data_IF_719411162757
#
_entry.id   IF_719411162757
#
_cell.length_a   1.000
_cell.length_b   1.000
_cell.length_c   1.000
_cell.angle_alpha   90.00
_cell.angle_beta   90.00
_cell.angle_gamma   90.00
#
_symmetry.space_group_name_H-M   'P 1'
#
loop_
_entity.id
_entity.type
_entity.pdbx_description
1 polymer ?
#
# COMPACT_ATOMS: atom_id res chain seq x y z
N UNK A 1 9.89 7.53 -26.75
CA UNK A 1 8.95 8.87 -26.36
C UNK A 1 7.31 8.34 -25.71
N UNK A 2 6.86 7.74 -26.84
CA UNK A 2 5.57 6.87 -26.85
C UNK A 2 5.31 6.12 -25.50
N UNK A 3 5.73 5.14 -24.99
CA UNK A 3 5.88 4.58 -23.97
C UNK A 3 6.08 5.26 -22.54
N UNK A 4 6.58 6.20 -22.62
CA UNK A 4 6.66 7.22 -21.56
C UNK A 4 5.48 8.14 -21.61
N UNK A 5 4.90 8.59 -22.70
CA UNK A 5 4.03 9.48 -22.39
C UNK A 5 2.78 8.83 -22.00
N UNK A 6 2.56 7.09 -22.52
CA UNK A 6 1.11 6.56 -22.67
C UNK A 6 1.29 5.71 -21.77
N UNK A 7 2.25 5.26 -20.55
CA UNK A 7 2.51 4.40 -19.59
C UNK A 7 2.97 5.35 -18.69
N UNK A 8 4.20 5.07 -18.59
CA UNK A 8 5.25 5.59 -17.37
C UNK A 8 4.73 7.26 -16.39
N UNK A 9 4.67 8.09 -17.52
CA UNK A 9 4.31 9.11 -17.12
C UNK A 9 2.55 9.15 -16.44
N UNK A 10 1.44 9.22 -16.64
CA UNK A 10 0.29 8.59 -16.25
C UNK A 10 0.65 7.54 -15.31
N UNK A 11 1.30 6.70 -15.12
CA UNK A 11 1.16 5.48 -14.33
C UNK A 11 2.17 6.28 -12.97
N UNK A 12 2.74 6.98 -13.21
CA UNK A 12 3.60 7.89 -11.83
C UNK A 12 2.51 9.02 -11.59
N UNK A 13 1.85 9.37 -12.31
CA UNK A 13 0.69 11.05 -11.87
C UNK A 13 -0.25 9.83 -10.82
N UNK A 14 -0.61 8.86 -11.60
CA UNK A 14 -1.91 8.29 -10.65
C UNK A 14 -1.32 7.82 -9.69
N UNK A 15 -0.41 7.27 -9.80
CA UNK A 15 -0.19 6.68 -8.39
C UNK A 15 0.49 7.36 -7.02
N UNK A 16 1.60 8.34 -7.90
CA UNK A 16 1.82 9.59 -6.76
C UNK A 16 0.18 10.08 -5.82
N UNK A 17 -0.47 10.66 -6.83
CA UNK A 17 -1.71 11.05 -6.35
C UNK A 17 -2.71 10.36 -5.60
N UNK A 18 -2.75 9.13 -5.82
CA UNK A 18 -3.48 8.29 -4.47
C UNK A 18 -2.88 7.84 -3.48
N UNK A 19 -1.72 7.48 -3.20
CA UNK A 19 -0.66 7.33 -2.37
C UNK A 19 -0.86 8.60 -1.32
N UNK A 20 -1.33 9.51 -1.91
CA UNK A 20 -1.81 10.39 -0.63
C UNK A 20 -2.79 9.69 0.39
N UNK A 21 -3.64 9.08 0.06
CA UNK A 21 -4.34 7.84 1.29
C UNK A 21 -3.97 7.76 2.69
N UNK A 22 -2.21 7.82 2.40
CA UNK A 22 -1.15 7.25 3.94
C UNK A 22 -0.63 8.73 4.97
N UNK A 23 -1.02 9.76 3.81
CA UNK A 23 -0.66 10.96 4.37
C UNK A 23 -1.88 11.81 5.63
N UNK A 24 -3.23 10.74 5.30
CA UNK A 24 -4.93 10.93 6.45
C UNK A 24 -4.18 10.95 7.56
N UNK A 25 -3.38 10.12 8.33
CA UNK A 25 -2.96 9.94 9.58
C UNK A 25 -2.13 11.49 10.17
N UNK A 26 -1.24 12.08 9.51
CA UNK A 26 -0.96 13.08 9.69
C UNK A 26 -2.08 14.44 10.25
N UNK A 27 -3.11 13.69 9.34
CA UNK A 27 -4.23 15.20 10.18
C UNK A 27 -5.37 14.68 11.59
N UNK A 28 -5.01 13.43 11.79
CA UNK A 28 -6.11 12.31 12.59
C UNK A 28 -6.33 13.46 13.72
N UNK A 29 -5.05 14.33 14.32
CA UNK A 29 -5.16 14.64 16.00
C UNK A 29 -6.10 15.81 15.85
N UNK A 30 -5.32 16.98 14.32
CA UNK A 30 -6.31 17.81 14.17
C UNK A 30 -7.57 17.98 13.96
N UNK A 31 -7.72 16.97 13.11
CA UNK A 31 -9.17 16.09 13.01
C UNK A 31 -10.40 15.96 14.18
N UNK A 32 -9.46 15.32 15.15
CA UNK A 32 -10.31 14.80 16.30
C UNK A 32 -10.70 16.14 17.07
N UNK A 33 -9.70 17.23 17.34
CA UNK A 33 -10.00 18.39 17.98
C UNK A 33 -10.72 19.27 17.65
N UNK A 34 -10.99 19.34 16.10
CA UNK A 34 -11.59 20.07 15.65
C UNK A 34 -13.23 19.71 15.43
N UNK A 35 -13.68 18.44 15.39
CA UNK A 35 -14.82 17.91 15.65
C UNK A 35 -15.44 17.30 16.55
N UNK A 36 -14.57 17.35 17.60
CA UNK A 36 -14.81 17.07 19.29
C UNK A 36 -15.87 18.51 20.19
N UNK A 37 -16.34 17.81 20.40
CA UNK A 37 -17.23 18.77 21.29
C UNK A 37 -17.17 17.97 22.95
N UNK A 38 -18.01 19.18 23.61
CA UNK A 38 -18.32 18.38 24.80
C UNK A 38 -19.15 17.10 25.43
N UNK A 39 -20.51 17.50 24.81
CA UNK A 39 -21.26 16.63 24.69
C UNK A 39 -20.94 15.07 23.57
N UNK A 40 -19.88 15.36 22.95
CA UNK A 40 -19.61 14.26 21.29
C UNK A 40 -17.98 13.98 21.41
N UNK A 41 -17.12 13.41 22.38
CA UNK A 41 -16.51 13.88 22.09
C UNK A 41 -15.63 12.42 21.25
N UNK A 42 -14.87 12.88 20.20
CA UNK A 42 -14.22 12.50 19.28
C UNK A 42 -12.58 12.07 19.47
N UNK A 43 -12.78 10.69 19.55
CA UNK A 43 -10.79 10.50 19.79
C UNK A 43 -10.16 10.04 18.56
N UNK A 44 -9.16 10.48 18.56
CA UNK A 44 -8.36 10.34 17.57
C UNK A 44 -8.00 8.93 16.98
N UNK A 45 -8.82 7.71 18.20
CA UNK A 45 -8.38 6.56 16.92
C UNK A 45 -9.84 6.04 15.74
N UNK A 46 -10.61 6.88 16.69
CA UNK A 46 -12.14 7.01 15.90
C UNK A 46 -11.69 7.45 14.53
N UNK A 47 -10.93 8.95 14.23
CA UNK A 47 -10.63 9.50 13.07
C UNK A 47 -9.92 8.63 12.64
N UNK A 48 -9.02 7.72 12.85
CA UNK A 48 -8.15 7.23 12.25
C UNK A 48 -8.70 5.25 12.26
N UNK A 49 -9.75 5.69 12.30
CA UNK A 49 -10.90 4.48 11.83
C UNK A 49 -10.63 4.30 10.34
N UNK A 50 -10.95 5.68 9.84
CA UNK A 50 -11.32 6.36 8.25
C UNK A 50 -10.69 5.84 7.67
N UNK A 51 -9.23 6.02 8.16
CA UNK A 51 -8.01 5.32 7.15
C UNK A 51 -7.89 3.68 7.14
N UNK A 52 -8.43 3.25 8.08
CA UNK A 52 -8.32 1.71 8.08
C UNK A 52 -9.46 0.93 7.24
N UNK A 53 -10.67 1.87 7.26
CA UNK A 53 -11.47 1.50 5.77
C UNK A 53 -10.95 1.91 4.76
N UNK A 54 -10.25 2.62 4.95
CA UNK A 54 -10.09 3.62 3.49
C UNK A 54 -9.00 2.55 2.48
N UNK A 55 -7.95 1.54 3.55
CA UNK A 55 -7.36 0.35 3.06
C UNK A 55 -7.92 -0.31 2.50
N UNK A 56 -9.20 -1.02 3.48
CA UNK A 56 -10.10 -2.20 3.71
C UNK A 56 -10.67 -1.62 2.04
N UNK A 57 -11.45 -0.56 1.77
CA UNK A 57 -11.85 -0.13 0.66
C UNK A 57 -11.19 -0.14 -0.58
N UNK A 58 -10.05 -0.05 -0.61
CA UNK A 58 -8.61 -0.03 -1.27
C UNK A 58 -9.10 -1.36 -2.32
N UNK A 59 -8.56 -2.33 -0.81
CA UNK A 59 -8.26 -3.72 -1.43
C UNK A 59 -9.80 -4.48 -2.38
N UNK A 60 -11.25 -3.61 -1.37
CA UNK A 60 -11.91 -4.41 -2.30
C UNK A 60 -12.34 -3.39 -3.52
N UNK A 61 -12.19 -2.62 -3.52
CA UNK A 61 -12.33 -1.65 -4.84
C UNK A 61 -11.42 -2.49 -6.05
N UNK A 62 -10.19 -2.32 -5.91
CA UNK A 62 -9.08 -3.35 -6.59
C UNK A 62 -10.39 -4.94 -7.34
N UNK A 63 -10.40 -5.67 -6.01
CA UNK A 63 -11.13 -6.81 -6.38
C UNK A 63 -12.10 -6.64 -7.10
N UNK A 64 -13.03 -6.00 -7.01
CA UNK A 64 -14.72 -5.95 -7.73
C UNK A 64 -14.40 -4.97 -8.58
N UNK A 65 -13.74 -3.95 -9.35
CA UNK A 65 -13.64 -3.25 -10.23
C UNK A 65 -12.63 -3.77 -11.47
N UNK A 66 -12.01 -4.98 -10.88
CA UNK A 66 -10.72 -5.52 -11.60
C UNK A 66 -11.31 -5.58 -13.48
N UNK A 67 -12.74 -6.30 -13.18
CA UNK A 67 -13.25 -6.73 -14.80
C UNK A 67 -13.59 -4.92 -15.15
N UNK A 68 -14.04 -3.98 -14.94
CA UNK A 68 -13.76 -2.57 -15.43
C UNK A 68 -12.34 -2.81 -15.89
N UNK A 69 -11.64 -2.57 -15.32
CA UNK A 69 -9.90 -2.47 -15.93
C UNK A 69 -9.48 -3.40 -16.85
N UNK A 70 -9.90 -4.35 -17.19
CA UNK A 70 -9.85 -5.50 -18.14
C UNK A 70 -10.37 -4.40 -19.51
N UNK A 71 -11.63 -4.90 -19.27
CA UNK A 71 -12.30 -4.02 -20.33
C UNK A 71 -11.88 -2.44 -20.67
N UNK A 72 -11.82 -1.57 -19.77
CA UNK A 72 -11.35 -0.55 -20.26
C UNK A 72 -11.14 0.43 -19.36
N UNK A 73 -9.40 0.03 -19.59
CA UNK A 73 -8.44 1.12 -18.74
C UNK A 73 -8.75 2.71 -18.51
N UNK A 74 -9.12 2.88 -19.74
CA UNK A 74 -9.45 5.07 -19.25
C UNK A 74 -10.83 4.76 -18.74
N UNK A 75 -11.55 3.86 -18.80
CA UNK A 75 -13.08 4.30 -18.24
C UNK A 75 -12.91 3.86 -16.32
N UNK A 76 -12.68 2.87 -16.56
CA UNK A 76 -12.12 2.46 -15.01
C UNK A 76 -11.10 3.43 -14.39
N UNK A 77 -10.23 4.15 -14.79
CA UNK A 77 -8.63 5.43 -14.43
C UNK A 77 -9.91 6.03 -14.08
N UNK A 78 -10.27 6.90 -15.20
CA UNK A 78 -11.97 8.23 -15.02
C UNK A 78 -12.99 7.85 -14.00
N UNK A 79 -13.16 6.47 -13.30
CA UNK A 79 -13.93 6.29 -12.56
C UNK A 79 -13.78 6.25 -11.16
N UNK A 80 -12.02 5.44 -11.29
CA UNK A 80 -11.58 5.86 -9.91
C UNK A 80 -10.96 7.43 -9.43
N UNK A 81 -10.37 7.86 -10.54
CA UNK A 81 -10.37 9.59 -10.34
C UNK A 81 -11.45 10.17 -9.82
N UNK A 82 -12.76 9.71 -10.43
CA UNK A 82 -13.57 10.89 -9.56
C UNK A 82 -14.21 10.08 -8.52
N UNK A 83 -13.73 9.18 -7.60
CA UNK A 83 -14.38 8.58 -6.56
C UNK A 83 -13.18 9.28 -5.46
N UNK A 84 -11.84 8.70 -5.93
CA UNK A 84 -10.87 9.70 -4.91
C UNK A 84 -11.70 11.39 -4.76
N UNK A 85 -11.24 12.09 -6.27
CA UNK A 85 -11.46 13.57 -5.65
C UNK A 85 -12.97 13.35 -5.12
N UNK A 86 -13.74 12.89 -5.33
CA UNK A 86 -15.77 13.08 -4.79
C UNK A 86 -15.00 13.10 -3.10
N UNK A 87 -14.66 11.74 -2.77
CA UNK A 87 -13.91 11.24 -1.66
C UNK A 87 -13.33 12.38 -0.45
N UNK A 88 -12.52 12.98 -1.22
CA UNK A 88 -11.80 14.29 -0.87
C UNK A 88 -12.97 15.17 -0.15
N UNK A 89 -13.53 15.57 -1.56
CA UNK A 89 -14.83 16.68 -1.08
C UNK A 89 -15.42 16.21 0.28
N UNK A 90 -16.11 15.07 -0.17
CA UNK A 90 -16.72 14.66 0.85
C UNK A 90 -16.28 14.73 2.39
N UNK A 91 -15.16 14.16 2.29
CA UNK A 91 -14.42 14.48 3.65
C UNK A 91 -14.14 15.33 4.39
N UNK A 92 -13.73 16.69 3.38
CA UNK A 92 -14.05 18.10 3.97
C UNK A 92 -15.15 18.65 4.28
N UNK A 93 -16.53 18.34 3.50
CA UNK A 93 -17.60 18.01 3.96
C UNK A 93 -18.23 17.51 5.23
N UNK A 94 -17.25 16.64 5.70
CA UNK A 94 -17.32 15.82 6.91
C UNK A 94 -17.43 16.16 8.24
N UNK A 95 -15.73 17.44 7.51
CA UNK A 95 -15.06 17.52 9.09
C UNK A 95 -15.55 19.14 9.20
N UNK A 96 -16.38 20.01 8.34
CA UNK A 96 -16.87 21.10 8.27
C UNK A 96 -18.24 21.21 9.22
N UNK A 97 -18.91 20.01 9.01
CA UNK A 97 -20.49 19.79 9.51
C UNK A 97 -19.86 19.14 11.04
N UNK A 98 -18.12 18.95 10.79
CA UNK A 98 -18.30 17.76 12.29
C UNK A 98 -19.07 16.31 12.76
N UNK A 99 -19.16 15.41 11.61
CA UNK A 99 -19.87 14.65 11.25
C UNK A 99 -18.80 13.27 10.67
N UNK A 100 -18.75 12.81 11.87
CA UNK A 100 -17.37 11.57 11.43
C UNK A 100 -18.04 10.21 11.19
N UNK A 101 -19.09 9.88 10.33
CA UNK A 101 -19.65 9.19 8.99
C UNK A 101 -19.49 9.98 7.93
N UNK A 102 -19.67 10.94 7.81
CA UNK A 102 -19.68 11.51 6.16
C UNK A 102 -17.96 11.11 6.19
N UNK A 103 -16.83 11.20 6.90
CA UNK A 103 -15.53 11.63 6.97
C UNK A 103 -15.15 9.95 6.55
N UNK A 104 -15.71 8.85 7.19
CA UNK A 104 -15.92 7.10 7.44
C UNK A 104 -16.33 6.89 5.75
N UNK A 105 -17.26 7.80 4.74
CA UNK A 105 -18.06 7.61 3.79
C UNK A 105 -17.26 8.06 2.71
N UNK A 106 -16.53 9.56 2.88
CA UNK A 106 -15.69 10.14 2.29
C UNK A 106 -14.44 9.43 1.75
N UNK A 107 -13.26 9.29 3.22
CA UNK A 107 -12.12 8.91 3.00
C UNK A 107 -11.98 7.18 2.71
N UNK A 108 -12.88 6.86 3.93
CA UNK A 108 -13.00 5.63 3.98
C UNK A 108 -13.53 5.24 2.94
N UNK A 109 -14.96 5.25 2.51
CA UNK A 109 -15.51 4.26 0.99
C UNK A 109 -14.51 4.46 -0.04
N UNK A 110 -15.39 6.36 -0.51
CA UNK A 110 -14.77 6.72 -1.75
C UNK A 110 -13.42 6.93 -2.15
N UNK A 111 -12.87 7.58 -1.04
CA UNK A 111 -11.10 7.62 -1.34
C UNK A 111 -10.71 6.03 -1.48
N UNK A 112 -10.89 5.37 -0.67
CA UNK A 112 -10.18 3.75 -0.83
C UNK A 112 -10.84 3.17 -2.07
N UNK A 113 -12.30 3.39 -2.18
CA UNK A 113 -12.53 2.61 -3.80
C UNK A 113 -11.91 2.97 -4.62
N UNK A 114 -11.55 4.70 -4.72
CA UNK A 114 -11.14 4.96 -5.72
C UNK A 114 -9.72 4.95 -5.89
N UNK A 115 -8.65 4.39 -4.70
CA UNK A 115 -7.68 4.53 -4.71
C UNK A 115 -6.93 2.91 -5.03
N UNK A 116 -8.21 1.51 -4.82
CA UNK A 116 -7.99 0.32 -5.60
C UNK A 116 -8.44 0.59 -6.68
N UNK A 117 -9.25 1.13 -7.56
CA UNK A 117 -9.18 0.99 -8.64
C UNK A 117 -7.93 1.51 -9.64
N UNK A 118 -7.75 2.83 -9.12
CA UNK A 118 -6.39 3.34 -9.81
C UNK A 118 -4.98 2.38 -9.65
N UNK A 119 -4.94 1.78 -8.49
CA UNK A 119 -3.72 0.89 -8.24
C UNK A 119 -3.61 0.07 -9.31
N UNK A 120 -4.57 -0.77 -9.74
CA UNK A 120 -4.66 -1.88 -10.41
C UNK A 120 -4.12 -1.40 -11.89
N UNK A 121 -4.66 -0.21 -11.85
CA UNK A 121 -4.90 0.29 -13.42
C UNK A 121 -3.28 0.18 -13.95
N UNK A 122 -2.67 1.62 -13.88
CA UNK A 122 -1.19 1.53 -14.22
C UNK A 122 -0.18 0.24 -13.86
N UNK A 123 -0.49 -0.60 -12.99
CA UNK A 123 0.88 -1.80 -12.60
C UNK A 123 0.18 -2.74 -13.75
N UNK A 124 -1.13 -3.11 -14.27
CA UNK A 124 -1.09 -3.65 -15.85
C UNK A 124 -0.60 -3.35 -16.99
N UNK A 125 -0.91 -1.65 -16.86
CA UNK A 125 -0.40 -0.92 -18.27
C UNK A 125 0.73 -1.30 -18.63
N UNK A 126 1.74 -0.84 -16.93
CA UNK A 126 3.41 -1.18 -17.41
C UNK A 126 3.88 -2.24 -17.68
N UNK A 127 3.32 -3.49 -17.03
CA UNK A 127 3.61 -4.93 -17.30
C UNK A 127 3.38 -4.80 -18.90
N UNK A 128 2.37 -4.48 -19.59
CA UNK A 128 1.82 -4.41 -20.69
C UNK A 128 3.11 -4.31 -21.71
N UNK A 129 3.39 -3.13 -21.22
CA UNK A 129 4.67 -1.87 -22.25
C UNK A 129 5.80 -2.85 -22.04
N UNK A 130 6.08 -3.27 -20.84
CA UNK A 130 7.55 -4.07 -20.85
C UNK A 130 7.46 -5.12 -19.91
N UNK A 131 6.71 -5.91 -20.78
CA UNK A 131 6.78 -7.91 -20.61
C UNK A 131 7.72 -8.24 -20.22
N UNK A 132 8.78 -7.86 -20.58
CA UNK A 132 10.59 -8.50 -20.34
C UNK A 132 10.70 -8.67 -19.10
N UNK A 133 10.20 -7.17 -18.56
CA UNK A 133 10.55 -6.99 -17.23
C UNK A 133 9.42 -6.40 -15.93
N UNK A 134 8.69 -7.66 -15.88
CA UNK A 134 7.23 -7.36 -15.55
C UNK A 134 7.40 -6.83 -13.81
N UNK A 135 7.70 -7.23 -13.22
CA UNK A 135 8.17 -7.23 -11.83
C UNK A 135 8.83 -5.77 -11.85
N UNK A 136 9.69 -4.97 -12.63
CA UNK A 136 10.47 -4.33 -12.66
C UNK A 136 9.33 -2.92 -12.79
N UNK A 137 8.25 -3.43 -13.65
CA UNK A 137 7.38 -2.70 -14.84
C UNK A 137 6.41 -2.83 -13.57
N UNK A 138 5.75 -3.29 -12.75
CA UNK A 138 4.85 -3.35 -11.76
C UNK A 138 5.44 -2.51 -10.20
N UNK A 139 6.73 -2.50 -10.32
CA UNK A 139 7.41 -1.81 -8.98
C UNK A 139 7.20 -0.41 -9.15
N UNK A 140 7.52 0.32 -10.58
CA UNK A 140 7.31 1.58 -10.70
C UNK A 140 5.94 2.20 -9.98
N UNK A 141 4.82 1.80 -10.41
CA UNK A 141 4.06 2.41 -10.19
C UNK A 141 3.42 2.41 -8.18
N UNK A 142 4.12 1.46 -8.32
CA UNK A 142 3.99 0.97 -6.82
C UNK A 142 4.90 1.53 -5.78
N UNK A 143 6.02 1.83 -6.34
CA UNK A 143 7.10 3.05 -5.54
C UNK A 143 6.52 4.78 -5.56
N UNK A 144 6.08 4.89 -6.76
CA UNK A 144 4.90 6.30 -7.34
C UNK A 144 4.13 6.44 -6.09
N UNK A 145 3.43 5.35 -6.15
CA UNK A 145 2.73 5.12 -4.72
C UNK A 145 2.96 5.48 -2.74
N UNK A 146 4.09 4.90 -3.16
CA UNK A 146 4.56 5.06 -1.14
C UNK A 146 4.74 6.19 -1.49
N UNK A 147 5.79 7.30 -2.58
CA UNK A 147 6.03 8.32 -2.66
C UNK A 147 4.80 9.95 -2.38
N UNK A 148 3.74 9.01 -2.37
CA UNK A 148 2.76 10.38 -2.65
C UNK A 148 2.49 10.43 -0.99
N UNK A 149 2.36 9.52 -0.19
CA UNK A 149 2.28 9.83 1.19
C UNK A 149 3.45 11.34 1.61
N UNK A 150 4.74 11.09 1.10
CA UNK A 150 5.51 12.07 1.42
C UNK A 150 5.61 12.85 0.93
N UNK A 151 5.04 13.16 -0.22
CA UNK A 151 5.01 14.09 -1.37
C UNK A 151 3.72 15.33 -0.71
N UNK A 152 2.58 14.46 -0.17
CA UNK A 152 1.36 15.19 0.45
C UNK A 152 1.91 15.60 1.73
N UNK A 153 2.49 14.89 2.45
CA UNK A 153 3.10 15.52 4.19
C UNK A 153 3.98 16.73 3.81
N UNK A 154 5.07 16.96 2.69
CA UNK A 154 6.02 17.86 2.23
C UNK A 154 5.04 19.05 2.09
N UNK A 155 3.97 18.67 0.96
CA UNK A 155 3.40 19.73 0.27
C UNK A 155 2.47 21.11 1.78
N UNK A 156 2.39 19.63 2.94
CA UNK A 156 1.25 20.46 3.80
C UNK A 156 1.41 20.61 5.10
N UNK A 157 2.75 19.90 5.72
CA UNK A 157 3.19 19.85 6.86
C UNK A 157 4.99 20.49 6.42
N UNK A 158 5.14 20.70 5.51
CA UNK A 158 6.75 21.23 5.21
C UNK A 158 7.69 19.85 5.50
N UNK A 159 8.76 20.48 5.58
CA UNK A 159 10.38 19.40 5.86
C UNK A 159 10.99 20.66 7.00
N UNK A 160 11.13 20.10 7.91
CA UNK A 160 11.70 20.73 9.32
C UNK A 160 12.91 19.86 9.20
N UNK A 161 13.48 20.67 9.17
CA UNK A 161 15.21 20.26 9.74
C UNK A 161 15.75 21.55 10.05
N UNK A 162 16.32 20.61 11.41
CA UNK A 162 16.85 22.09 12.84
C UNK A 162 15.59 22.92 13.32
N UNK A 163 15.63 23.09 14.02
CA UNK A 163 14.76 24.15 14.84
C UNK A 163 14.41 25.43 14.39
N UNK A 164 15.45 25.60 13.03
CA UNK A 164 14.94 26.96 12.95
C UNK A 164 14.34 26.95 11.19
N UNK A 165 14.47 25.89 10.58
CA UNK A 165 14.24 25.71 9.31
C UNK A 165 13.00 24.60 8.87
N UNK A 166 12.00 25.88 8.35
CA UNK A 166 10.74 25.41 7.86
C UNK A 166 10.39 25.03 6.49
N UNK A 167 10.32 24.46 5.36
CA UNK A 167 10.28 24.66 4.05
C UNK A 167 8.52 23.76 3.98
N UNK A 168 7.63 24.58 3.78
CA UNK A 168 6.17 24.27 3.10
C UNK A 168 6.01 24.74 2.09
N UNK A 169 5.45 24.13 1.04
CA UNK A 169 5.79 24.64 -0.63
C UNK A 169 4.43 25.42 -0.72
N UNK A 170 3.40 24.97 0.28
CA UNK A 170 1.77 25.78 0.57
C UNK A 170 1.49 25.93 1.91
N UNK A 171 2.56 27.29 2.52
CA UNK A 171 2.65 27.91 3.74
C UNK A 171 0.89 28.70 3.45
N UNK A 172 0.25 27.93 3.35
CA UNK A 172 -1.39 28.86 3.72
C UNK A 172 -1.31 29.31 4.95
N UNK A 173 -0.51 30.23 5.48
CA UNK A 173 -0.38 31.60 6.43
C UNK A 173 -1.98 31.51 6.80
N UNK A 174 -2.63 30.84 8.16
CA UNK A 174 -4.01 30.28 8.42
C UNK A 174 -3.88 28.78 8.55
N UNK A 175 -3.14 28.06 8.62
CA UNK A 175 -3.20 26.49 8.44
C UNK A 175 -3.49 26.58 10.56
N UNK A 176 -2.92 26.80 11.34
CA UNK A 176 -3.34 27.26 12.25
C UNK A 176 -4.97 27.57 13.25
N UNK A 177 -5.36 28.42 11.67
CA UNK A 177 -6.45 28.90 12.32
C UNK A 177 -7.67 28.24 11.41
N UNK A 178 -7.56 28.01 10.07
CA UNK A 178 -8.59 27.55 9.27
C UNK A 178 -8.15 26.12 8.72
N UNK A 179 -6.99 25.72 8.57
CA UNK A 179 -6.30 24.54 8.09
C UNK A 179 -6.79 23.31 8.04
N UNK A 180 -7.39 22.61 8.93
CA UNK A 180 -8.21 21.44 8.94
C UNK A 180 -9.30 21.16 7.90
N UNK A 181 -9.79 22.17 8.05
CA UNK A 181 -11.27 22.78 7.03
C UNK A 181 -11.09 22.56 5.70
N UNK A 182 -10.16 22.89 5.05
CA UNK A 182 -9.43 23.06 3.64
C UNK A 182 -8.38 22.18 3.47
N UNK A 183 -7.91 21.14 3.58
CA UNK A 183 -6.92 20.30 3.48
C UNK A 183 -7.21 19.55 2.59
N UNK A 184 -8.77 18.86 2.52
CA UNK A 184 -8.97 18.08 1.63
C UNK A 184 -9.59 18.13 0.10
N UNK A 185 -9.99 19.74 0.71
CA UNK A 185 -10.40 20.38 -0.89
C UNK A 185 -9.13 21.20 -1.71
N UNK A 186 -8.00 21.49 -0.94
CA UNK A 186 -6.79 22.08 -1.43
C UNK A 186 -6.12 20.27 -2.67
N UNK A 187 -6.14 19.10 -1.52
CA UNK A 187 -5.55 17.59 -2.13
C UNK A 187 -6.60 17.43 -3.51
N UNK A 188 -8.03 17.45 -2.84
CA UNK A 188 -8.34 17.39 -4.26
C UNK A 188 -8.54 18.46 -5.53
N UNK A 189 -8.43 19.80 -5.04
CA UNK A 189 -7.74 20.43 -6.29
C UNK A 189 -6.87 19.93 -7.22
N UNK A 190 -5.44 19.92 -5.79
CA UNK A 190 -4.33 19.60 -6.22
C UNK A 190 -3.76 18.23 -7.38
N UNK A 191 -4.38 17.10 -6.69
CA UNK A 191 -4.22 16.00 -7.41
C UNK A 191 -5.69 15.62 -8.96
N UNK A 192 -6.87 16.34 -8.65
CA UNK A 192 -7.78 16.69 -10.04
C UNK A 192 -6.99 16.67 -11.13
N UNK A 193 -6.15 18.23 -11.00
CA UNK A 193 -5.64 17.89 -12.66
C UNK A 193 -4.89 16.80 -12.84
N UNK A 194 -4.01 16.20 -12.40
CA UNK A 194 -2.90 15.36 -12.80
C UNK A 194 -3.53 14.22 -13.05
N UNK A 195 -4.46 13.94 -12.00
CA UNK A 195 -4.75 12.39 -12.44
C UNK A 195 -6.08 12.36 -13.65
N UNK A 196 -6.79 13.32 -14.00
CA UNK A 196 -7.18 13.20 -15.21
C UNK A 196 -6.70 13.01 -16.33
N UNK A 197 -5.24 14.10 -16.56
CA UNK A 197 -4.69 14.41 -17.39
C UNK A 197 -4.43 12.51 -17.79
N UNK A 198 -3.57 12.26 -16.20
CA UNK A 198 -3.04 11.02 -16.83
C UNK A 198 -3.87 9.38 -17.29
N UNK A 199 -5.79 9.79 -16.67
CA UNK A 199 -6.71 9.22 -16.94
C UNK A 199 -7.03 8.66 -18.61
N UNK A 200 -6.43 10.10 -19.09
CA UNK A 200 -6.79 10.15 -20.51
C UNK A 200 -5.66 9.75 -21.23
N UNK A 201 -4.46 9.48 -20.64
CA UNK A 201 -2.62 9.47 -21.54
C UNK A 201 -2.62 7.91 -21.41
N UNK A 202 -3.02 7.54 -20.31
CA UNK A 202 -2.67 5.63 -19.99
C UNK A 202 -3.47 5.54 -21.07
N UNK A 203 -2.94 4.17 -21.76
CA UNK A 203 -3.28 3.34 -22.61
C UNK A 203 -2.63 2.01 -22.66
N UNK A 204 -3.26 1.06 -23.28
CA UNK A 204 -2.66 -0.62 -23.66
C UNK A 204 -1.78 -0.22 -24.61
N UNK A 205 -0.92 -1.01 -25.18
CA UNK A 205 0.12 -1.09 -26.17
C UNK A 205 -0.99 -1.64 -27.15
N UNK A 206 -0.86 -1.45 -28.51
CA UNK A 206 -1.62 -2.00 -29.90
C UNK A 206 -1.53 -3.83 -29.50
N UNK A 207 -1.85 -4.69 -30.02
CA UNK A 207 -2.04 -5.90 -30.06
C UNK A 207 -0.93 -6.18 -30.63
N UNK A 208 -0.33 -5.80 -31.89
CA UNK A 208 0.61 -5.72 -33.06
C UNK A 208 1.97 -6.10 -31.58
N UNK A 209 1.78 -5.18 -30.80
CA UNK A 209 3.24 -4.75 -29.76
C UNK A 209 3.32 -5.84 -29.05
N UNK A 210 1.76 -6.40 -28.73
CA UNK A 210 1.92 -7.26 -27.77
C UNK A 210 2.48 -8.50 -28.20
N UNK A 211 4.13 -8.68 -27.81
CA UNK A 211 4.81 -9.82 -28.19
C UNK A 211 4.09 -10.87 -26.78
N UNK A 212 3.14 -11.25 -26.51
CA UNK A 212 2.56 -12.39 -25.53
C UNK A 212 3.40 -13.77 -25.81
N UNK A 213 3.86 -14.28 -25.06
CA UNK A 213 4.94 -15.29 -25.31
C UNK A 213 3.85 -16.56 -25.35
N UNK A 214 3.70 -17.28 -26.34
CA UNK A 214 2.81 -18.41 -26.81
C UNK A 214 2.69 -19.52 -25.54
N UNK A 215 1.66 -19.27 -25.08
CA UNK A 215 1.14 -20.81 -24.46
C UNK A 215 0.15 -20.94 -23.29
N UNK A 216 -0.53 -19.94 -22.67
CA UNK A 216 -1.82 -19.89 -21.77
C UNK A 216 -2.74 -19.44 -22.57
N UNK A 217 -3.34 -20.09 -22.82
CA UNK A 217 -4.93 -20.12 -23.28
C UNK A 217 -5.79 -18.83 -22.10
N UNK A 218 -6.11 -18.05 -23.02
CA UNK A 218 -7.08 -17.30 -21.96
C UNK A 218 -8.48 -18.42 -21.69
N UNK A 219 -7.85 -18.89 -20.16
CA UNK A 219 -9.20 -19.45 -19.28
C UNK A 219 -9.93 -18.89 -19.55
N UNK A 220 -11.54 -18.98 -19.38
CA UNK A 220 -12.48 -18.45 -19.07
C UNK A 220 -12.61 -18.31 -17.71
N UNK A 221 -12.61 -16.85 -17.25
CA UNK A 221 -12.56 -16.05 -15.59
C UNK A 221 -13.68 -16.18 -14.91
N UNK A 222 -13.77 -17.04 -13.92
CA UNK A 222 -15.08 -16.99 -12.85
C UNK A 222 -14.53 -16.75 -11.24
N UNK A 223 -14.78 -16.02 -10.31
CA UNK A 223 -14.47 -15.86 -9.46
C UNK A 223 -14.67 -17.08 -8.56
N UNK A 224 -15.37 -17.57 -8.67
CA UNK A 224 -15.83 -19.08 -8.09
C UNK A 224 -15.16 -19.78 -8.26
N UNK A 225 -14.27 -20.29 -9.52
CA UNK A 225 -13.19 -21.17 -9.77
C UNK A 225 -11.71 -20.37 -8.93
N UNK A 226 -11.41 -18.83 -9.40
CA UNK A 226 -10.16 -18.19 -8.65
C UNK A 226 -10.45 -18.93 -7.43
N UNK A 227 -11.44 -18.51 -6.54
CA UNK A 227 -11.27 -19.13 -5.00
C UNK A 227 -11.67 -20.39 -4.92
N UNK A 228 -11.21 -21.15 -5.78
CA UNK A 228 -11.56 -22.60 -5.43
C UNK A 228 -10.01 -22.89 -5.88
N UNK A 229 -8.99 -22.29 -6.22
CA UNK A 229 -7.83 -22.36 -6.74
C UNK A 229 -6.86 -22.60 -5.66
N UNK A 230 -6.03 -23.47 -5.33
CA UNK A 230 -4.44 -23.42 -4.30
C UNK A 230 -3.81 -22.89 -4.55
N UNK A 231 -3.00 -22.07 -5.54
CA UNK A 231 -2.02 -20.99 -6.04
C UNK A 231 -2.76 -19.80 -6.11
N UNK A 232 -4.11 -19.56 -5.96
CA UNK A 232 -4.45 -18.58 -5.90
C UNK A 232 -4.92 -18.06 -4.75
N UNK A 233 -5.23 -18.96 -3.68
CA UNK A 233 -5.40 -19.07 -2.06
C UNK A 233 -3.81 -18.68 -1.23
N UNK A 234 -3.22 -19.29 -1.69
CA UNK A 234 -1.41 -19.77 -1.34
C UNK A 234 -0.88 -18.08 -1.63
N UNK A 235 -1.38 -16.77 -2.41
CA UNK A 235 -0.59 -16.28 -2.99
C UNK A 235 -1.74 -15.11 -2.05
N UNK A 236 -2.55 -15.34 -1.93
CA UNK A 236 -3.86 -14.23 -1.14
C UNK A 236 -2.92 -14.70 0.09
N UNK A 237 -2.82 -15.75 0.93
CA UNK A 237 -2.43 -15.97 1.93
C UNK A 237 -1.14 -15.08 2.59
N UNK A 238 0.04 -15.54 1.16
CA UNK A 238 1.29 -14.73 1.42
C UNK A 238 0.94 -13.14 1.47
N UNK A 239 0.49 -12.55 0.60
CA UNK A 239 -0.18 -11.24 0.44
C UNK A 239 -0.67 -10.99 2.37
N UNK A 240 -1.69 -11.49 2.76
CA UNK A 240 -2.28 -11.49 3.87
C UNK A 240 -1.41 -11.49 4.76
N UNK A 241 -0.64 -12.11 5.44
CA UNK A 241 0.52 -12.70 6.11
C UNK A 241 1.58 -11.29 6.17
N UNK A 242 1.89 -11.00 4.91
CA UNK A 242 3.53 -10.30 4.80
C UNK A 242 2.58 -9.51 5.37
N UNK A 243 1.80 -8.32 4.66
CA UNK A 243 1.13 -6.77 5.19
C UNK A 243 0.70 -7.11 6.73
N UNK A 244 -0.02 -7.79 7.01
CA UNK A 244 0.01 -8.14 8.51
C UNK A 244 0.43 -7.84 9.17
N UNK A 245 1.99 -8.64 8.70
CA UNK A 245 3.01 -8.76 9.85
C UNK A 245 4.18 -7.45 9.85
N UNK A 246 4.05 -6.36 8.53
CA UNK A 246 5.04 -5.29 8.46
C UNK A 246 3.43 -4.35 9.10
N UNK A 247 2.41 -4.54 8.97
CA UNK A 247 1.14 -3.11 9.68
C UNK A 247 1.55 -4.10 11.43
N UNK A 248 1.85 -4.73 11.94
CA UNK A 248 1.90 -5.16 13.40
C UNK A 248 3.42 -4.03 13.53
N UNK A 249 4.62 -4.25 13.44
CA UNK A 249 5.52 -4.17 13.09
C UNK A 249 6.03 -2.60 13.23
N UNK A 250 5.51 -1.53 12.46
CA UNK A 250 6.03 -0.85 12.16
C UNK A 250 5.52 0.55 13.33
N UNK A 251 4.61 0.58 13.84
CA UNK A 251 3.94 1.24 15.36
C UNK A 251 4.75 0.68 16.49
N UNK A 252 4.66 -0.65 16.50
CA UNK A 252 5.79 -1.64 17.83
C UNK A 252 7.03 -1.20 17.63
N UNK A 253 7.64 -1.00 16.40
CA UNK A 253 8.88 -0.66 16.34
C UNK A 253 9.82 0.73 17.19
N UNK A 254 8.48 1.93 16.94
CA UNK A 254 8.42 2.81 17.31
C UNK A 254 8.46 3.21 18.62
N UNK A 255 7.36 2.39 19.13
CA UNK A 255 6.72 2.21 20.97
C UNK A 255 8.03 1.64 21.36
N UNK A 256 8.88 0.45 21.32
CA UNK A 256 10.04 -0.19 21.83
C UNK A 256 11.33 0.53 22.00
N UNK A 257 11.54 1.35 20.51
CA UNK A 257 13.05 1.81 20.33
C UNK A 257 12.91 2.94 21.15
N UNK A 258 11.64 3.37 21.64
CA UNK A 258 11.58 4.62 22.96
C UNK A 258 11.53 4.17 24.20
N UNK A 259 11.50 2.82 23.93
CA UNK A 259 11.38 2.45 25.42
C UNK A 259 12.78 2.38 26.45
N UNK A 260 12.85 2.25 27.88
CA UNK A 260 13.76 2.24 28.59
C UNK A 260 14.54 0.70 28.37
N UNK A 261 13.98 0.02 28.36
CA UNK A 261 14.80 -1.49 27.63
C UNK A 261 15.81 -0.94 25.98
N UNK A 262 15.30 -0.16 25.43
CA UNK A 262 16.65 0.06 24.51
C UNK A 262 16.90 1.11 24.75
N UNK A 263 16.39 2.51 24.74
CA UNK A 263 16.96 3.53 25.07
C UNK A 263 17.68 4.66 23.97
N UNK A 264 16.63 4.30 22.64
CA UNK A 264 17.31 5.42 21.66
C UNK A 264 17.02 6.33 21.71
N UNK A 265 17.68 7.72 21.31
CA UNK A 265 17.41 9.05 21.28
C UNK A 265 16.48 9.31 20.31
N UNK A 266 15.47 10.35 20.38
CA UNK A 266 14.30 10.49 19.55
C UNK A 266 14.98 11.01 18.56
N UNK A 267 16.23 11.52 18.36
CA UNK A 267 16.88 11.78 16.65
C UNK A 267 16.92 10.46 15.93
N UNK A 268 17.76 9.47 16.91
CA UNK A 268 17.85 8.33 16.10
C UNK A 268 17.06 7.54 15.26
N UNK A 269 15.51 7.15 16.91
CA UNK A 269 14.42 6.58 16.27
C UNK A 269 13.63 7.59 14.89
N UNK A 270 13.91 8.67 14.84
CA UNK A 270 13.22 9.73 13.61
C UNK A 270 14.27 9.13 12.68
N UNK A 271 15.42 9.01 12.28
CA UNK A 271 16.11 9.16 11.32
C UNK A 271 16.38 7.48 10.92
N UNK A 272 15.98 6.53 12.12
CA UNK A 272 15.49 4.76 11.61
C UNK A 272 13.98 5.06 11.07
N UNK A 273 12.93 5.29 11.58
CA UNK A 273 11.83 5.72 11.05
C UNK A 273 11.64 6.13 9.05
N UNK A 274 12.62 7.61 9.04
CA UNK A 274 12.58 8.44 8.03
C UNK A 274 12.96 7.34 6.92
N UNK A 275 14.49 6.31 7.14
CA UNK A 275 15.11 5.23 6.64
C UNK A 275 14.17 4.12 5.99
N UNK A 276 13.30 4.41 7.03
CA UNK A 276 12.71 2.72 7.01
C UNK A 276 11.73 2.85 5.75
N UNK A 277 10.96 4.09 5.75
CA UNK A 277 10.18 4.70 4.36
C UNK A 277 11.47 4.41 2.71
N UNK A 278 12.11 4.59 2.96
CA UNK A 278 13.48 4.72 2.15
C UNK A 278 13.86 2.70 1.68
N UNK A 279 13.92 2.70 3.17
CA UNK A 279 13.68 0.50 2.88
C UNK A 279 13.20 0.33 1.76
N UNK A 280 11.78 0.34 2.22
CA UNK A 280 10.65 0.32 1.73
C UNK A 280 10.28 0.46 0.35
N UNK A 281 10.86 1.60 -0.34
CA UNK A 281 11.06 1.88 -1.69
C UNK A 281 11.83 1.24 -2.08
N UNK A 282 13.11 1.12 -1.78
CA UNK A 282 14.28 0.72 -2.22
C UNK A 282 14.12 -0.86 -2.54
N UNK A 283 13.77 -1.65 -1.47
CA UNK A 283 13.35 -3.03 -1.11
C UNK A 283 12.12 -3.47 -2.44
N UNK A 284 10.96 -2.66 -2.98
CA UNK A 284 10.84 -2.94 -4.01
C UNK A 284 11.08 -2.42 -5.48
N UNK A 285 11.88 -1.84 -5.41
CA UNK A 285 12.62 -1.59 -6.47
C UNK A 285 14.11 -2.67 -7.08
N UNK A 286 14.75 -3.08 -5.76
CA UNK A 286 15.44 -4.18 -5.30
C UNK A 286 15.20 -5.70 -5.97
N UNK A 287 14.35 -5.97 -5.07
CA UNK A 287 13.42 -7.39 -5.05
C UNK A 287 13.04 -7.78 -7.15
N UNK A 288 12.15 -6.11 -7.05
CA UNK A 288 11.63 -6.61 -8.18
C UNK A 288 12.63 -7.22 -9.70
N UNK A 289 13.70 -5.81 -9.57
CA UNK A 289 14.85 -6.39 -10.25
C UNK A 289 15.56 -7.16 -10.43
N UNK A 290 15.68 -8.35 -9.03
CA UNK A 290 15.94 -9.50 -8.27
C UNK A 290 15.41 -10.74 -9.52
N UNK A 291 14.25 -10.77 -8.99
CA UNK A 291 13.14 -11.72 -9.63
C UNK A 291 12.83 -11.49 -10.73
N UNK A 292 13.06 -10.35 -11.27
CA UNK A 292 12.93 -10.60 -13.29
C UNK A 292 14.33 -10.91 -13.87
N UNK A 293 15.45 -11.31 -12.85
CA UNK A 293 16.42 -12.37 -13.18
C UNK A 293 16.77 -13.80 -12.93
N UNK A 294 15.64 -13.75 -11.99
CA UNK A 294 15.43 -15.35 -11.59
C UNK A 294 15.02 -16.21 -12.81
N UNK A 295 15.11 -17.49 -12.60
CA UNK A 295 14.65 -18.24 -13.79
C UNK A 295 12.93 -19.04 -13.59
N UNK A 296 12.73 -18.94 -11.81
CA UNK A 296 11.47 -18.72 -11.10
C UNK A 296 11.49 -17.91 -10.20
N UNK A 297 10.76 -16.44 -10.60
CA UNK A 297 10.34 -15.47 -9.66
C UNK A 297 10.06 -15.73 -8.17
N UNK A 298 9.16 -17.04 -8.26
CA UNK A 298 8.61 -17.35 -6.66
C UNK A 298 9.95 -17.17 -6.03
N UNK A 299 11.04 -17.81 -6.27
CA UNK A 299 11.67 -18.02 -5.37
C UNK A 299 12.30 -16.28 -4.45
N UNK A 300 11.96 -15.68 -5.18
CA UNK A 300 12.48 -14.55 -4.53
C UNK A 300 11.70 -14.25 -3.46
N UNK A 301 10.20 -14.97 -2.76
CA UNK A 301 9.30 -14.78 -1.90
C UNK A 301 9.94 -15.52 -0.65
N UNK A 302 10.82 -16.74 -1.06
CA UNK A 302 11.07 -17.77 -0.22
C UNK A 302 12.34 -16.66 0.48
N UNK A 303 13.44 -15.95 -0.36
CA UNK A 303 14.25 -15.22 0.10
C UNK A 303 13.96 -13.78 1.02
N UNK A 304 12.67 -13.37 0.68
CA UNK A 304 12.42 -12.24 1.80
C UNK A 304 11.96 -12.83 3.06
N UNK A 305 10.91 -13.93 2.66
CA UNK A 305 10.33 -14.65 3.72
C UNK A 305 11.57 -14.59 4.88
N UNK A 306 13.08 -15.81 3.87
CA UNK A 306 13.83 -15.88 5.07
C UNK A 306 14.88 -15.21 6.03
N UNK A 307 14.42 -14.16 4.91
CA UNK A 307 15.54 -12.42 5.63
C UNK A 307 14.55 -11.99 6.87
N UNK A 308 13.05 -12.16 6.34
CA UNK A 308 12.04 -11.64 7.49
C UNK A 308 11.87 -12.23 8.65
N UNK A 309 11.85 -14.03 8.50
CA UNK A 309 12.22 -15.51 9.98
C UNK A 309 13.53 -14.39 10.70
N UNK A 310 14.65 -14.54 9.92
CA UNK A 310 16.29 -14.61 10.60
C UNK A 310 16.18 -12.67 11.20
N UNK A 311 15.78 -11.88 10.62
CA UNK A 311 15.63 -10.59 11.41
C UNK A 311 15.02 -10.84 12.65
N UNK A 312 13.60 -10.88 12.26
CA UNK A 312 12.60 -11.39 13.53
C UNK A 312 13.15 -12.14 14.58
N UNK A 313 13.66 -13.22 14.39
CA UNK A 313 13.95 -13.78 15.51
C UNK A 313 15.44 -13.23 15.77
N UNK A 314 16.36 -12.93 15.84
CA UNK A 314 17.08 -11.30 15.77
C UNK A 314 16.38 -10.56 16.82
N UNK A 315 15.39 -9.97 16.43
CA UNK A 315 14.41 -8.92 17.71
C UNK A 315 13.65 -9.63 19.00
N UNK A 316 14.37 -10.71 19.35
CA UNK A 316 14.12 -10.77 21.11
C UNK A 316 15.57 -10.66 21.49
N UNK A 317 16.36 -10.03 20.83
CA UNK A 317 17.12 -8.39 21.69
C UNK A 317 16.31 -7.51 21.21
N UNK A 318 16.02 -6.75 22.04
CA UNK A 318 15.37 -5.41 21.61
C UNK A 318 16.06 -4.45 20.91
N UNK A 319 17.50 -4.23 21.01
CA UNK A 319 17.97 -3.76 20.60
C UNK A 319 18.12 -3.57 18.90
N UNK A 320 17.89 -4.69 18.45
CA UNK A 320 17.72 -4.54 16.81
C UNK A 320 16.56 -4.54 16.39
N UNK A 321 15.64 -3.86 16.85
CA UNK A 321 14.19 -3.54 16.68
C UNK A 321 14.65 -2.75 15.86
N UNK A 322 15.22 -1.61 15.80
CA UNK A 322 15.66 -0.54 15.05
C UNK A 322 15.87 -1.23 13.27
N UNK A 323 17.02 -2.08 13.53
CA UNK A 323 17.16 -2.85 12.65
C UNK A 323 15.92 -3.98 11.85
N UNK A 324 15.36 -4.38 12.64
CA UNK A 324 14.71 -5.18 12.02
C UNK A 324 13.48 -4.40 11.21
N UNK A 325 12.78 -3.13 11.77
CA UNK A 325 12.39 -2.18 11.33
C UNK A 325 12.53 -2.14 9.53
N UNK A 326 14.31 -1.59 9.34
CA UNK A 326 14.50 -0.91 8.26
C UNK A 326 14.30 -2.32 7.58
N UNK A 327 14.92 -3.55 7.60
CA UNK A 327 15.06 -4.84 7.10
C UNK A 327 13.27 -5.18 6.93
N UNK A 328 12.47 -5.69 7.68
CA UNK A 328 11.09 -5.68 7.24
C UNK A 328 10.56 -4.44 6.58
N UNK A 329 10.84 -3.63 6.11
CA UNK A 329 10.15 -2.34 5.36
C UNK A 329 10.65 -3.10 3.90
N UNK A 330 12.00 -3.20 3.80
CA UNK A 330 12.45 -3.48 2.29
C UNK A 330 11.46 -4.50 1.92
N UNK A 331 11.46 -5.53 2.96
CA UNK A 331 10.89 -7.21 2.51
C UNK A 331 9.63 -6.91 2.46
N UNK A 332 8.62 -6.20 3.43
CA UNK A 332 7.42 -5.95 3.12
C UNK A 332 6.99 -4.93 1.85
N UNK A 333 7.60 -4.17 1.01
CA UNK A 333 7.83 -3.40 0.14
C UNK A 333 7.91 -4.31 -0.86
N UNK A 334 9.07 -5.14 -1.22
CA UNK A 334 8.97 -6.40 -2.09
C UNK A 334 8.08 -7.16 -2.51
N UNK A 335 7.12 -7.34 -1.32
CA UNK A 335 5.83 -8.46 -1.03
C UNK A 335 5.00 -7.76 -2.81
N UNK A 336 4.74 -6.64 -2.32
CA UNK A 336 3.72 -5.89 -3.43
C UNK A 336 3.77 -5.70 -4.68
N UNK A 337 5.50 -5.44 -5.37
CA UNK A 337 6.19 -5.16 -6.80
C UNK A 337 6.39 -6.67 -7.11
N UNK A 338 6.51 -7.69 -6.45
CA UNK A 338 6.69 -8.80 -7.27
C UNK A 338 5.80 -9.85 -7.03
N UNK A 339 4.34 -9.60 -6.41
CA UNK A 339 2.68 -10.77 -6.54
C UNK A 339 2.96 -10.26 -7.85
N UNK A 340 2.19 -9.05 -8.48
CA UNK A 340 1.67 -8.87 -10.25
C UNK A 340 2.66 -9.32 -10.87
N UNK A 341 3.65 -9.78 -10.95
CA UNK A 341 4.53 -10.30 -11.97
C UNK A 341 4.30 -11.87 -11.89
N UNK A 342 4.24 -12.60 -10.51
CA UNK A 342 4.52 -13.87 -10.05
C UNK A 342 3.05 -14.43 -10.70
N UNK A 343 1.88 -13.61 -10.04
CA UNK A 343 0.56 -13.79 -11.09
C UNK A 343 0.52 -13.85 -12.47
N UNK A 344 0.55 -12.83 -13.41
CA UNK A 344 1.37 -13.11 -14.36
C UNK A 344 1.74 -14.18 -15.06
N UNK A 345 2.59 -14.66 -14.64
CA UNK A 345 3.57 -15.75 -15.17
C UNK A 345 2.55 -16.90 -14.95
N UNK A 346 2.11 -17.20 -14.00
CA UNK A 346 0.82 -18.32 -14.11
C UNK A 346 -0.34 -18.31 -14.43
N UNK A 347 -1.13 -17.05 -14.21
CA UNK A 347 -2.29 -17.02 -15.06
C UNK A 347 -2.37 -16.07 -16.20
N UNK A 348 -0.97 -15.45 -17.03
CA UNK A 348 -1.21 -14.76 -17.95
C UNK A 348 -1.63 -13.07 -17.41
N UNK A 349 -1.29 -12.50 -18.82
CA UNK A 349 -1.56 -11.27 -18.58
C UNK A 349 -3.39 -11.09 -19.42
N UNK A 350 -3.89 -11.82 -19.59
CA UNK A 350 -5.31 -11.98 -20.08
C UNK A 350 -6.19 -11.19 -19.18
N UNK A 351 -6.19 -11.79 -17.70
CA UNK A 351 -7.06 -11.25 -16.48
C UNK A 351 -6.60 -10.92 -15.59
N UNK A 352 -5.10 -10.53 -15.51
CA UNK A 352 -4.35 -10.10 -14.10
C UNK A 352 -4.90 -9.09 -13.91
N UNK A 353 -5.78 -8.01 -14.16
CA UNK A 353 -6.48 -7.33 -13.00
C UNK A 353 -7.19 -7.84 -11.82
N UNK A 354 -8.32 -8.48 -12.94
CA UNK A 354 -9.22 -9.17 -11.79
C UNK A 354 -8.54 -10.03 -11.19
N UNK A 355 -7.34 -10.85 -11.12
CA UNK A 355 -6.68 -11.67 -10.08
C UNK A 355 -6.09 -10.96 -9.59
N UNK A 356 -5.09 -10.11 -9.76
CA UNK A 356 -4.12 -9.19 -8.83
C UNK A 356 -4.95 -8.83 -7.89
N UNK A 357 -6.47 -7.72 -8.46
CA UNK A 357 -7.79 -7.03 -7.59
C UNK A 357 -7.82 -7.60 -6.74
N UNK A 358 -7.82 -9.22 -6.60
CA UNK A 358 -8.91 -9.96 -6.20
C UNK A 358 -7.49 -10.62 -5.02
N UNK A 359 -6.36 -10.58 -5.25
CA UNK A 359 -5.26 -10.67 -4.19
C UNK A 359 -5.26 -9.37 -3.42
N UNK A 360 -5.39 -7.99 -4.05
CA UNK A 360 -5.34 -7.13 -2.66
C UNK A 360 -6.59 -6.98 -2.19
N UNK A 361 -7.09 -7.93 -2.19
CA UNK A 361 -8.25 -7.92 -1.06
C UNK A 361 -7.52 -8.57 0.49
N UNK A 362 -6.54 -9.20 0.54
CA UNK A 362 -5.37 -9.54 1.29
C UNK A 362 -5.06 -8.07 2.16
N UNK A 363 -4.83 -7.27 1.51
CA UNK A 363 -4.37 -5.95 1.72
C UNK A 363 -5.37 -5.00 2.70
N UNK A 364 -6.31 -5.10 2.07
CA UNK A 364 -8.21 -4.70 3.23
C UNK A 364 -8.01 -5.53 4.25
N UNK A 365 -8.18 -6.80 4.43
CA UNK A 365 -8.22 -7.48 5.35
C UNK A 365 -6.81 -6.96 6.70
N UNK A 366 -5.78 -7.13 6.07
CA UNK A 366 -4.41 -6.94 6.63
C UNK A 366 -4.64 -5.57 7.51
N UNK A 367 -5.09 -4.65 6.67
CA UNK A 367 -5.25 -3.22 6.69
C UNK A 367 -6.40 -3.39 9.05
N UNK A 368 -6.93 -4.39 8.27
CA UNK A 368 -8.33 -4.02 9.68
C UNK A 368 -7.16 -4.97 11.01
N UNK A 369 -6.70 -5.73 10.65
CA UNK A 369 -6.32 -7.11 11.34
C UNK A 369 -4.88 -6.89 11.85
N UNK A 370 -3.83 -6.45 11.34
CA UNK A 370 -2.40 -6.65 11.27
C UNK A 370 -2.47 -5.65 12.75
N UNK A 371 -2.50 -4.14 13.22
CA UNK A 371 -2.34 -3.50 14.13
C UNK A 371 -3.42 -4.06 15.58
N UNK A 372 -4.19 -4.74 15.07
CA UNK A 372 -5.29 -5.00 16.07
C UNK A 372 -4.73 -6.84 16.90
N UNK A 373 -4.11 -7.48 15.92
CA UNK A 373 -3.34 -8.40 16.15
C UNK A 373 -2.08 -8.26 17.48
N UNK A 374 -1.41 -7.32 16.90
CA UNK A 374 -0.59 -6.86 18.02
C UNK A 374 -1.08 -6.45 18.99
N UNK A 375 -2.35 -5.26 19.13
CA UNK A 375 -2.48 -4.94 20.58
C UNK A 375 -3.07 -5.79 21.46
N UNK A 376 -3.85 -6.62 20.87
CA UNK A 376 -3.96 -8.04 21.35
C UNK A 376 -3.36 -8.90 22.24
N UNK A 377 -2.00 -9.28 21.57
CA UNK A 377 -1.06 -9.68 22.00
C UNK A 377 -0.09 -9.40 22.61
N UNK A 378 -0.06 -7.59 22.92
CA UNK A 378 0.72 -7.16 23.57
C UNK A 378 -0.07 -6.45 25.05
N UNK A 379 -1.35 -5.97 24.49
CA UNK A 379 -1.82 -5.11 26.12
C UNK A 379 -2.78 -6.36 26.56
N UNK A 380 -3.59 -7.12 25.49
CA UNK A 380 -5.16 -7.73 26.13
C UNK A 380 -4.45 -9.01 26.98
N UNK A 381 -3.38 -9.97 26.19
CA UNK A 381 -3.22 -11.41 26.60
C UNK A 381 -1.79 -10.98 27.71
N UNK A 382 -1.51 -9.41 27.73
CA UNK A 382 -0.51 -9.46 28.33
C UNK A 382 1.03 -9.89 27.93
N UNK A 383 1.22 -10.17 26.72
CA UNK A 383 2.70 -10.65 26.39
C UNK A 383 3.31 -10.13 26.35
N UNK A 384 2.98 -8.88 25.99
CA UNK A 384 4.04 -7.78 25.59
C UNK A 384 4.84 -7.62 24.21
N UNK A 385 6.15 -7.36 24.62
CA UNK A 385 6.59 -6.99 22.92
C UNK A 385 7.50 -8.66 22.66
N UNK A 386 7.38 -9.31 23.24
CA UNK A 386 8.40 -10.72 23.15
C UNK A 386 7.10 -11.62 22.58
N UNK A 387 6.09 -11.55 23.30
CA UNK A 387 4.83 -12.08 22.74
C UNK A 387 4.14 -11.33 21.20
N UNK A 388 4.06 -10.45 20.89
CA UNK A 388 4.47 -10.07 19.08
C UNK A 388 5.53 -10.44 18.73
N UNK A 389 6.70 -10.13 18.96
CA UNK A 389 8.20 -10.89 18.28
C UNK A 389 7.86 -12.23 17.66
N UNK A 390 7.69 -13.11 18.89
CA UNK A 390 7.44 -14.53 18.37
C UNK A 390 5.95 -14.58 18.07
N UNK A 391 4.99 -14.00 17.58
CA UNK A 391 3.59 -14.11 16.98
C UNK A 391 4.07 -13.49 15.53
N UNK A 392 5.13 -13.02 15.35
CA UNK A 392 5.89 -12.56 13.83
C UNK A 392 6.39 -13.74 13.48
N UNK A 393 7.36 -14.15 14.03
CA UNK A 393 8.29 -14.93 13.71
C UNK A 393 7.79 -16.16 13.37
N UNK A 394 6.75 -17.02 13.96
CA UNK A 394 5.43 -17.79 13.94
C UNK A 394 4.99 -17.81 12.63
N UNK A 395 3.91 -15.96 12.12
CA UNK A 395 3.14 -15.85 11.23
C UNK A 395 4.31 -15.72 9.62
N UNK A 396 5.83 -15.43 9.68
CA UNK A 396 6.81 -15.28 8.64
C UNK A 396 6.79 -16.58 8.04
N UNK A 397 7.29 -17.52 9.37
CA UNK A 397 7.53 -18.95 9.10
C UNK A 397 6.63 -19.95 8.67
N UNK A 398 4.70 -19.70 9.01
CA UNK A 398 3.90 -20.17 8.49
C UNK A 398 3.93 -19.39 6.76
N UNK A 399 3.83 -18.25 7.11
CA UNK A 399 3.78 -17.62 5.72
C UNK A 399 5.23 -18.49 4.44
N UNK A 400 6.17 -18.23 5.01
CA UNK A 400 7.64 -19.26 4.02
C UNK A 400 7.18 -21.05 3.71
N UNK A 401 6.13 -21.62 4.97
CA UNK A 401 6.29 -23.00 4.41
C UNK A 401 4.51 -22.81 3.41
N UNK A 402 4.02 -21.86 3.42
CA UNK A 402 3.11 -21.70 2.74
C UNK A 402 3.85 -21.26 0.86
N UNK A 403 4.86 -20.31 1.10
CA UNK A 403 5.22 -20.40 -0.39
C UNK A 403 6.20 -21.73 -0.85
N UNK A 404 6.57 -22.43 -0.02
CA UNK A 404 7.47 -23.87 -0.43
C UNK A 404 6.43 -24.42 -1.10
N UNK A 405 5.00 -24.52 -0.54
CA UNK A 405 4.05 -25.26 -1.13
C UNK A 405 3.18 -24.87 -2.35
N UNK A 406 3.64 -23.24 -2.32
CA UNK A 406 2.84 -22.76 -3.75
C UNK A 406 3.61 -22.97 -4.56
N UNK A 407 5.64 -23.13 -4.11
CA UNK A 407 6.38 -23.18 -4.90
C UNK A 407 6.36 -24.79 -5.76
N UNK A 408 5.63 -25.92 -5.17
CA UNK A 408 5.74 -26.99 -5.56
C UNK A 408 4.52 -27.19 -5.98
N UNK A 409 3.51 -26.50 -6.25
CA UNK A 409 2.39 -26.56 -6.70
C UNK A 409 2.24 -26.62 -8.20
N UNK A 410 3.58 -25.21 -8.62
CA UNK A 410 4.01 -24.76 -9.69
C UNK A 410 4.54 -25.87 -10.32
N UNK A 411 5.23 -26.85 -9.98
CA UNK A 411 6.02 -27.94 -10.56
C UNK A 411 5.24 -28.95 -11.29
N UNK A 412 4.08 -28.98 -10.88
CA UNK A 412 3.26 -29.65 -11.39
C UNK A 412 1.90 -29.38 -12.13
N UNK A 413 2.14 -28.04 -12.55
CA UNK A 413 1.49 -27.64 -13.99
C UNK A 413 2.25 -27.53 -14.89
#
# INVERSE_FOLDING_TARGET
>A
MKRFIRAVLPAFLLAVSVGQIYAFTNFSDGIASYISTVEAPVTKAQVQFAFSLGIFFLGMGAAFFGKIVEKNIRLSTLIGTTLFISGLIVTEIGITVKNLHLIYLGYGFLVGTGTGIIYISPVKTMMLWFYEHKAIAAALPIISFGLGSTLSTILFKGIHWGTEHSVAMFQLRGFETYGITRVFIVFAIFYAVPMFIAAFLLKKPKLEQQSFGHGIPALEFHYRTLFRDSYFLRAWLFMFLNISCGLCLIPLAKQMMASDAVGYSEGLITTIVALSGLMNGGGRFLFAWWSDRLAKRINILLVILAISVGIMTLSFWPVMIGLALLVINACYGAGFSVIPAILADNYGMTNISKIHGAVLSAWGFAGLAGNQAAILVSDKLGFGYLGVVTMLVVFYSLNFLNVVTLRRSMAKR
#
